data_IF_451283679750
#
_entry.id   IF_451283679750
#
_cell.length_a   1.000
_cell.length_b   1.000
_cell.length_c   1.000
_cell.angle_alpha   90.00
_cell.angle_beta   90.00
_cell.angle_gamma   90.00
#
_symmetry.space_group_name_H-M   'P 1'
#
loop_
_entity.id
_entity.type
_entity.pdbx_description
1 polymer ?
#
# COMPACT_ATOMS: atom_id res chain seq x y z
N UNK A 1 1.55 17.73 -18.66
CA UNK A 1 0.56 16.50 -17.83
C UNK A 1 0.59 17.48 -16.16
N UNK A 2 -1.01 17.79 -15.84
CA UNK A 2 -1.40 18.18 -14.61
C UNK A 2 -1.90 16.71 -13.91
N UNK A 3 -2.50 15.55 -14.19
CA UNK A 3 -3.30 14.62 -14.04
C UNK A 3 -2.76 13.72 -15.14
N UNK A 4 -2.50 12.43 -14.29
CA UNK A 4 -1.97 10.79 -15.01
C UNK A 4 -3.66 10.12 -14.76
N UNK A 5 -4.88 10.51 -15.24
CA UNK A 5 -5.81 10.16 -15.57
C UNK A 5 -6.20 8.75 -15.70
N UNK A 6 -6.97 8.17 -14.98
CA UNK A 6 -6.83 6.68 -15.70
C UNK A 6 -6.05 5.42 -14.43
N UNK A 7 -6.20 4.69 -15.46
CA UNK A 7 -4.57 3.65 -15.29
C UNK A 7 -3.45 3.63 -16.86
N UNK A 8 -2.75 4.52 -16.52
CA UNK A 8 -1.95 4.87 -17.90
C UNK A 8 -1.36 3.76 -17.94
N UNK A 9 -0.68 2.84 -16.94
CA UNK A 9 0.65 2.22 -17.22
C UNK A 9 0.13 0.30 -16.48
N UNK A 10 -1.17 0.37 -16.98
CA UNK A 10 -2.64 -1.19 -16.69
C UNK A 10 -1.76 -1.93 -17.41
N UNK A 11 -1.57 -3.59 -17.33
CA UNK A 11 -0.98 -4.41 -17.89
C UNK A 11 0.62 -4.21 -18.81
N UNK A 12 1.49 -3.31 -17.94
CA UNK A 12 3.15 -3.16 -18.32
C UNK A 12 3.74 -4.12 -17.43
N UNK A 13 3.35 -5.00 -17.61
CA UNK A 13 4.18 -6.46 -17.03
C UNK A 13 5.68 -6.42 -16.66
N UNK A 14 6.52 -5.98 -17.83
CA UNK A 14 7.45 -6.08 -18.03
C UNK A 14 8.37 -4.05 -17.55
N UNK A 15 7.27 -3.43 -17.59
CA UNK A 15 7.67 -2.18 -17.30
C UNK A 15 8.98 -1.98 -16.02
N UNK A 16 10.07 -1.73 -16.28
CA UNK A 16 11.46 -1.63 -15.53
C UNK A 16 11.00 -0.42 -14.61
N UNK A 17 11.25 0.81 -15.15
CA UNK A 17 11.25 2.15 -15.05
C UNK A 17 9.99 3.10 -16.11
N UNK A 18 10.03 4.31 -14.92
CA UNK A 18 9.34 5.19 -15.49
C UNK A 18 10.21 6.27 -15.92
N UNK A 19 10.35 7.36 -16.70
CA UNK A 19 11.20 8.44 -17.01
C UNK A 19 10.46 9.40 -17.62
N UNK A 20 10.55 11.14 -16.54
CA UNK A 20 10.28 11.88 -16.88
C UNK A 20 11.15 12.85 -17.29
N UNK A 21 10.92 13.88 -18.03
CA UNK A 21 11.87 14.99 -18.44
C UNK A 21 11.91 15.91 -17.05
N UNK A 22 13.11 16.07 -17.10
CA UNK A 22 13.77 17.40 -15.82
C UNK A 22 13.28 18.23 -15.70
N UNK A 23 12.84 18.63 -16.96
CA UNK A 23 11.95 20.00 -16.96
C UNK A 23 10.61 20.14 -16.80
N UNK A 24 10.54 18.42 -16.39
CA UNK A 24 8.63 18.14 -16.15
C UNK A 24 8.08 19.14 -14.87
N UNK A 25 7.23 19.92 -14.87
CA UNK A 25 6.98 21.11 -13.36
C UNK A 25 5.89 20.31 -12.24
N UNK A 26 5.06 19.07 -13.03
CA UNK A 26 4.51 18.19 -11.84
C UNK A 26 4.42 16.84 -11.75
N UNK A 27 5.47 16.22 -12.67
CA UNK A 27 6.12 15.09 -12.58
C UNK A 27 7.94 14.93 -11.88
N UNK A 28 7.88 14.18 -11.17
CA UNK A 28 9.40 13.55 -11.03
C UNK A 28 9.47 12.03 -10.86
N UNK A 29 10.50 11.58 -11.30
CA UNK A 29 11.10 10.23 -10.88
C UNK A 29 12.19 9.97 -10.31
N UNK A 30 12.43 8.97 -9.45
CA UNK A 30 13.03 8.72 -8.58
C UNK A 30 13.62 7.01 -8.87
N UNK A 31 14.64 6.52 -9.19
CA UNK A 31 14.47 5.08 -9.48
C UNK A 31 13.62 4.70 -10.21
N UNK A 32 13.29 5.23 -11.30
CA UNK A 32 11.91 4.94 -12.72
C UNK A 32 10.62 4.68 -11.69
N UNK A 33 10.68 5.02 -10.55
CA UNK A 33 9.40 5.23 -9.87
C UNK A 33 8.86 6.81 -9.99
N UNK A 34 7.22 6.57 -10.28
CA UNK A 34 6.75 8.12 -10.45
C UNK A 34 6.14 8.57 -9.26
N UNK A 35 6.40 9.62 -9.03
CA UNK A 35 6.02 10.59 -7.83
C UNK A 35 5.47 12.02 -8.02
N UNK A 36 4.79 12.88 -7.40
CA UNK A 36 4.66 14.14 -7.72
C UNK A 36 5.83 14.80 -7.77
N UNK A 37 6.02 16.14 -8.14
CA UNK A 37 7.37 16.88 -8.39
C UNK A 37 7.66 17.28 -7.17
N UNK A 38 6.92 17.29 -6.07
CA UNK A 38 7.06 17.79 -4.88
C UNK A 38 7.64 16.64 -3.64
N UNK A 39 7.31 15.45 -4.81
CA UNK A 39 7.69 14.09 -3.94
C UNK A 39 6.85 13.56 -2.71
N UNK A 40 5.68 14.19 -2.73
CA UNK A 40 4.83 14.05 -1.55
C UNK A 40 3.90 12.82 -1.83
N UNK A 41 3.49 12.85 -3.24
CA UNK A 41 2.73 11.74 -3.71
C UNK A 41 3.34 10.56 -4.49
N UNK A 42 3.38 9.44 -4.23
CA UNK A 42 3.67 8.52 -5.05
C UNK A 42 2.69 7.78 -6.26
N UNK A 43 2.41 7.97 -7.27
CA UNK A 43 1.38 7.59 -8.32
C UNK A 43 1.96 6.57 -9.36
N UNK A 44 3.00 5.65 -9.27
CA UNK A 44 3.29 4.56 -10.01
C UNK A 44 4.11 3.73 -9.47
N UNK A 45 4.35 2.45 -9.44
CA UNK A 45 5.29 1.93 -9.22
C UNK A 45 5.41 0.86 -10.19
N UNK A 46 6.38 0.66 -11.42
CA UNK A 46 6.34 -0.42 -12.38
C UNK A 46 6.18 -1.75 -11.82
N UNK A 47 5.84 -2.78 -12.78
CA UNK A 47 5.28 -3.72 -12.34
C UNK A 47 6.46 -4.87 -12.33
N UNK A 48 6.80 -4.47 -13.47
CA UNK A 48 8.12 -5.33 -13.73
C UNK A 48 9.51 -4.97 -13.03
N UNK A 49 9.40 -3.85 -11.88
CA UNK A 49 10.30 -3.60 -11.41
C UNK A 49 10.96 -4.91 -10.41
N UNK A 50 11.48 -4.00 -9.08
CA UNK A 50 12.11 -5.25 -7.63
C UNK A 50 10.94 -5.55 -7.23
N UNK A 51 11.91 -6.80 -6.35
CA UNK A 51 10.71 -7.89 -5.12
C UNK A 51 10.43 -6.96 -3.76
N UNK A 52 11.47 -5.89 -3.38
CA UNK A 52 11.53 -4.62 -2.31
C UNK A 52 11.56 -3.58 -3.07
N UNK A 53 10.55 -3.18 -2.56
CA UNK A 53 10.29 -1.84 -2.41
C UNK A 53 10.79 -0.53 -1.04
N UNK A 54 11.39 0.54 -1.13
CA UNK A 54 11.72 1.23 0.32
C UNK A 54 11.05 2.71 -0.33
N UNK A 55 9.70 3.14 0.45
CA UNK A 55 9.16 4.37 -0.30
C UNK A 55 9.96 5.45 0.14
N UNK A 56 10.30 6.44 -0.34
CA UNK A 56 11.44 7.87 0.14
C UNK A 56 10.84 8.02 1.22
N UNK A 57 11.35 8.82 2.33
CA UNK A 57 10.78 9.76 3.73
C UNK A 57 10.32 10.87 2.71
N UNK A 58 9.32 11.55 2.91
CA UNK A 58 8.19 12.64 2.43
C UNK A 58 6.90 12.35 1.66
N UNK A 59 7.13 11.03 1.01
CA UNK A 59 5.98 10.65 1.00
C UNK A 59 4.61 10.52 1.92
N UNK A 60 3.66 11.29 1.87
CA UNK A 60 2.44 11.46 2.51
C UNK A 60 1.49 10.38 2.00
N UNK A 61 1.22 10.49 0.40
CA UNK A 61 -0.11 9.67 -0.15
C UNK A 61 0.60 8.82 -0.77
N UNK A 62 0.20 7.57 -1.12
CA UNK A 62 0.16 6.47 -2.39
C UNK A 62 -0.87 6.02 -2.58
N UNK A 63 -0.84 6.72 -4.22
CA UNK A 63 -1.73 6.92 -4.86
C UNK A 63 -3.00 5.36 -5.15
N UNK A 64 -3.72 5.76 -5.71
CA UNK A 64 -4.98 4.64 -6.16
C UNK A 64 -4.22 3.87 -7.22
N UNK A 65 -4.28 2.23 -6.99
CA UNK A 65 -2.96 1.47 -8.08
C UNK A 65 -2.47 1.46 -8.10
N UNK A 66 -1.63 2.69 -7.34
CA UNK A 66 -0.05 2.96 -7.15
C UNK A 66 0.88 1.52 -7.69
N UNK A 67 0.70 0.69 -6.67
CA UNK A 67 1.56 -0.93 -6.65
C UNK A 67 0.79 -1.97 -7.21
N UNK A 68 -0.95 -1.67 -7.76
CA UNK A 68 -1.81 -2.50 -8.08
C UNK A 68 -1.47 -3.30 -9.50
N UNK A 69 -1.85 -4.52 -9.94
CA UNK A 69 -1.61 -4.88 -10.64
C UNK A 69 -2.71 -5.94 -11.44
N UNK A 70 -3.39 -5.95 -12.47
CA UNK A 70 -4.50 -6.83 -13.33
C UNK A 70 -4.86 -7.95 -13.14
N UNK A 71 -3.63 -8.78 -12.92
CA UNK A 71 -2.98 -10.55 -13.35
C UNK A 71 -2.70 -11.01 -12.14
N UNK A 72 -2.29 -10.61 -11.10
CA UNK A 72 -1.77 -11.43 -10.10
C UNK A 72 -0.21 -11.36 -10.68
N UNK A 73 0.39 -10.96 -11.11
CA UNK A 73 1.97 -10.70 -11.96
C UNK A 73 2.97 -9.89 -11.09
N UNK A 74 2.10 -9.39 -9.71
CA UNK A 74 2.89 -8.22 -9.48
C UNK A 74 4.22 -9.05 -8.17
N UNK A 75 5.39 -8.61 -8.73
CA UNK A 75 6.21 -9.34 -7.99
C UNK A 75 6.97 -8.92 -6.51
N UNK A 76 6.30 -7.63 -6.42
CA UNK A 76 6.04 -7.13 -5.11
C UNK A 76 6.50 -8.01 -3.42
N UNK A 77 6.91 -8.42 -2.89
CA UNK A 77 7.09 -9.23 -2.17
C UNK A 77 7.37 -8.48 -0.17
N UNK A 78 7.88 -7.43 -0.60
CA UNK A 78 8.12 -6.37 0.44
C UNK A 78 7.88 -5.25 0.43
N UNK A 79 7.75 -4.14 0.91
CA UNK A 79 7.62 -2.87 0.80
C UNK A 79 7.51 -2.42 2.31
N UNK A 80 7.99 -1.19 2.27
CA UNK A 80 9.04 -0.46 3.53
C UNK A 80 8.07 0.97 3.50
N UNK A 81 6.91 1.42 4.09
CA UNK A 81 5.94 2.66 4.21
C UNK A 81 6.61 3.15 4.92
N UNK A 82 7.42 4.56 5.18
CA UNK A 82 7.87 5.10 6.10
C UNK A 82 6.77 5.95 6.64
N UNK A 83 6.99 6.66 7.91
CA UNK A 83 6.29 7.19 9.22
C UNK A 83 5.59 8.38 8.24
N UNK A 84 6.08 8.99 7.32
CA UNK A 84 5.62 10.12 6.95
C UNK A 84 4.25 10.28 5.98
N UNK A 85 4.26 8.81 5.46
CA UNK A 85 2.96 8.58 5.12
C UNK A 85 1.67 8.30 6.07
N UNK A 86 0.11 9.08 5.54
CA UNK A 86 -1.14 9.67 6.00
C UNK A 86 -2.12 8.38 5.51
N UNK A 87 -1.76 8.25 4.19
CA UNK A 87 -2.63 7.88 3.35
C UNK A 87 -2.63 6.91 1.88
N UNK A 88 -3.33 5.77 2.02
CA UNK A 88 -3.58 4.84 1.03
C UNK A 88 -4.27 4.58 0.50
N UNK A 89 -4.55 5.49 -0.73
CA UNK A 89 -5.62 5.39 -1.32
C UNK A 89 -6.02 4.16 -1.90
N UNK A 90 -7.06 4.08 -2.92
CA UNK A 90 -7.89 2.90 -3.15
C UNK A 90 -7.68 2.17 -4.32
N UNK A 91 -7.35 0.82 -3.49
CA UNK A 91 -7.13 -0.34 -4.65
C UNK A 91 -5.03 -0.18 -4.90
N UNK A 92 -4.21 0.85 -3.71
CA UNK A 92 -2.89 0.71 -3.86
C UNK A 92 -2.09 -0.35 -3.73
N UNK A 93 -2.41 -1.03 -3.47
CA UNK A 93 -1.71 -2.61 -3.79
C UNK A 93 -3.07 -3.58 -4.10
N UNK A 94 -3.85 -3.10 -4.30
CA UNK A 94 -4.92 -4.34 -5.09
C UNK A 94 -3.74 -5.68 -5.80
N UNK A 95 -4.23 -6.95 -5.62
CA UNK A 95 -3.69 -7.77 -6.11
C UNK A 95 -2.25 -7.98 -6.07
N UNK A 96 -1.37 -7.52 -5.26
CA UNK A 96 0.11 -7.55 -4.98
C UNK A 96 0.02 -9.47 -4.10
N UNK A 97 -0.42 -10.20 -4.80
CA UNK A 97 -0.74 -11.70 -4.34
C UNK A 97 0.84 -11.93 -3.60
N UNK A 98 1.91 -11.50 -4.13
CA UNK A 98 3.29 -12.08 -3.56
C UNK A 98 3.88 -11.25 -2.31
N UNK A 99 3.29 -10.18 -1.51
CA UNK A 99 2.88 -9.42 -0.66
C UNK A 99 2.80 -10.39 0.66
N UNK A 100 3.87 -10.58 1.21
CA UNK A 100 3.87 -11.45 2.68
C UNK A 100 3.47 -10.83 4.13
N UNK A 101 4.44 -9.76 3.83
CA UNK A 101 4.40 -8.73 5.52
C UNK A 101 4.37 -7.65 4.80
N UNK A 102 3.21 -6.65 5.53
CA UNK A 102 3.42 -5.09 5.33
C UNK A 102 3.22 -4.21 6.91
N UNK A 103 3.91 -3.60 7.01
CA UNK A 103 4.01 -2.51 7.88
C UNK A 103 3.05 -1.53 7.95
N UNK A 104 2.24 -1.06 8.45
CA UNK A 104 1.54 0.11 8.22
C UNK A 104 2.13 1.07 8.83
N UNK A 105 2.15 2.19 9.22
CA UNK A 105 3.00 3.40 9.84
C UNK A 105 1.95 3.92 11.28
N UNK A 106 2.70 4.31 12.02
CA UNK A 106 1.64 4.99 12.92
C UNK A 106 1.41 6.31 12.97
N UNK A 107 1.73 6.92 11.48
CA UNK A 107 1.46 8.33 11.05
C UNK A 107 -0.20 8.10 10.19
N UNK A 108 -0.59 6.41 10.13
CA UNK A 108 -1.50 6.21 8.74
C UNK A 108 -3.00 6.54 9.09
N UNK A 109 -3.82 7.30 8.37
CA UNK A 109 -4.75 7.89 8.72
C UNK A 109 -6.34 7.60 8.14
N UNK A 110 -5.99 6.82 6.58
CA UNK A 110 -6.80 6.38 6.12
C UNK A 110 -6.29 5.09 5.40
N UNK A 111 -7.67 3.85 4.92
CA UNK A 111 -6.98 2.97 4.04
C UNK A 111 -7.95 3.02 3.12
N UNK A 112 -7.59 3.45 1.86
CA UNK A 112 -9.11 3.45 0.95
C UNK A 112 -9.72 2.05 0.59
N UNK A 113 -10.97 2.38 -0.24
CA UNK A 113 -11.52 1.07 -0.69
C UNK A 113 -10.80 0.05 -1.53
N UNK A 114 -10.50 -1.26 -1.02
CA UNK A 114 -9.80 -2.38 -1.71
C UNK A 114 -8.53 -2.09 -1.62
N UNK A 115 -7.59 -1.62 -0.95
CA UNK A 115 -6.28 -0.93 -1.02
C UNK A 115 -5.39 -2.51 -0.62
N UNK A 116 -5.74 -3.36 -0.13
CA UNK A 116 -4.96 -4.50 -0.21
C UNK A 116 -5.70 -5.99 -0.41
N UNK A 117 -6.93 -5.92 -1.23
CA UNK A 117 -7.56 -6.39 -1.90
C UNK A 117 -7.09 -7.89 -2.96
N UNK A 118 -7.55 -8.95 -2.78
CA UNK A 118 -6.74 -9.18 -3.52
C UNK A 118 -5.03 -10.19 -2.98
N UNK A 119 -4.73 -9.64 -1.98
CA UNK A 119 -3.19 -9.69 -1.27
C UNK A 119 -3.22 -11.29 -0.75
N UNK A 120 -2.98 -12.45 -1.58
CA UNK A 120 -3.38 -13.94 -1.34
C UNK A 120 -2.12 -14.08 -0.35
N UNK A 121 -0.95 -13.39 -0.80
CA UNK A 121 -0.19 -13.91 -0.07
C UNK A 121 0.21 -13.29 1.34
N UNK A 122 -0.33 -12.31 1.75
CA UNK A 122 -0.14 -11.70 2.91
C UNK A 122 -0.44 -12.10 4.29
N UNK A 123 0.39 -12.46 5.01
CA UNK A 123 0.37 -13.51 6.25
C UNK A 123 0.73 -12.63 7.55
N UNK A 124 1.29 -11.65 7.43
CA UNK A 124 1.44 -10.43 8.83
C UNK A 124 1.00 -9.45 7.99
N UNK A 125 0.63 -8.31 9.12
CA UNK A 125 0.29 -7.22 8.78
C UNK A 125 0.85 -6.60 10.53
N UNK A 126 1.57 -5.91 10.41
CA UNK A 126 2.42 -5.18 11.26
C UNK A 126 1.51 -3.33 11.96
N UNK A 127 0.64 -3.52 12.11
CA UNK A 127 -0.08 -2.05 12.49
C UNK A 127 0.14 -1.18 13.35
N UNK A 128 1.17 -0.48 13.11
CA UNK A 128 2.08 0.78 14.51
C UNK A 128 0.97 1.50 14.65
N UNK A 129 0.44 1.97 14.36
CA UNK A 129 -1.04 2.77 14.50
C UNK A 129 -2.02 1.96 16.15
N UNK A 130 -1.71 2.61 16.99
CA UNK A 130 -2.08 2.88 18.41
C UNK A 130 -2.59 4.28 18.71
N UNK A 131 -3.47 3.84 19.89
CA UNK A 131 -4.93 3.14 19.99
C UNK A 131 -5.90 3.27 19.38
N UNK A 132 -5.96 3.87 18.23
CA UNK A 132 -6.72 4.15 17.13
C UNK A 132 -6.26 3.67 15.59
N UNK A 133 -7.02 2.63 15.22
CA UNK A 133 -6.74 2.38 14.39
C UNK A 133 -7.08 3.11 12.65
N UNK A 134 -6.19 2.93 11.94
CA UNK A 134 -6.33 3.46 10.64
C UNK A 134 -8.29 3.48 10.21
N UNK A 135 -8.79 4.30 9.54
CA UNK A 135 -10.16 4.12 8.95
C UNK A 135 -9.90 3.52 7.90
N UNK A 136 -10.61 2.66 7.59
CA UNK A 136 -10.55 1.65 6.14
C UNK A 136 -11.98 1.97 5.55
N UNK A 137 -11.50 1.96 4.32
CA UNK A 137 -12.69 1.71 3.20
C UNK A 137 -13.75 0.53 3.26
N UNK A 138 -13.65 0.58 2.15
CA UNK A 138 -14.70 -0.89 1.85
C UNK A 138 -13.62 -2.42 1.03
N UNK A 139 -14.00 -2.92 1.87
CA UNK A 139 -13.78 -4.31 1.33
C UNK A 139 -11.79 -4.24 1.17
N UNK A 140 -10.87 -3.78 2.21
CA UNK A 140 -9.80 -3.46 2.32
C UNK A 140 -8.99 -4.47 1.96
N UNK A 141 -9.31 -5.36 3.00
CA UNK A 141 -8.49 -6.45 3.26
C UNK A 141 -9.87 -8.24 2.17
N UNK A 142 -10.06 -7.67 1.12
CA UNK A 142 -10.88 -8.80 0.46
C UNK A 142 -10.24 -9.75 0.19
N UNK A 143 -10.60 -11.09 0.07
CA UNK A 143 -10.06 -12.15 -0.19
C UNK A 143 -8.15 -12.35 0.60
N UNK A 144 -7.64 -11.41 0.81
CA UNK A 144 -6.93 -12.05 2.01
C UNK A 144 -7.42 -12.80 3.56
N UNK A 145 -6.70 -13.86 3.41
CA UNK A 145 -7.07 -15.09 4.36
C UNK A 145 -6.79 -14.30 5.74
N UNK A 146 -8.03 -13.53 6.10
CA UNK A 146 -7.63 -13.50 8.02
C UNK A 146 -7.79 -14.40 9.08
N UNK A 147 -7.90 -15.69 8.57
CA UNK A 147 -7.91 -16.95 9.98
C UNK A 147 -6.52 -17.40 9.65
N UNK A 148 -5.76 -17.06 8.60
CA UNK A 148 -4.08 -17.33 8.85
C UNK A 148 -2.98 -15.75 8.60
N UNK A 149 -3.85 -14.90 8.49
CA UNK A 149 -3.25 -13.30 8.58
C UNK A 149 -2.86 -13.02 9.90
N UNK A 150 -2.11 -13.14 10.75
CA UNK A 150 -1.52 -12.84 11.82
C UNK A 150 -1.57 -11.09 11.74
N UNK A 151 -2.62 -9.97 12.62
CA UNK A 151 -2.62 -8.87 13.14
C UNK A 151 -1.77 -8.73 14.10
N UNK A 152 -0.40 -7.94 13.98
CA UNK A 152 0.38 -7.38 14.91
C UNK A 152 -0.22 -6.31 14.89
N UNK A 153 -0.76 -5.94 16.26
CA UNK A 153 -1.13 -4.17 17.08
C UNK A 153 -0.14 -3.85 18.35
N UNK A 154 -0.42 -2.13 18.42
CA UNK A 154 0.33 -2.39 19.30
C UNK A 154 0.00 -2.35 21.11
N UNK A 155 0.51 -2.91 21.87
CA UNK A 155 0.39 -3.03 23.57
C UNK A 155 -0.71 -2.51 23.74
N UNK A 156 -2.09 -2.77 24.45
CA UNK A 156 -3.20 -2.11 24.97
C UNK A 156 -3.87 -1.70 23.65
N UNK A 157 -4.03 -2.73 22.56
CA UNK A 157 -4.85 -2.23 21.59
C UNK A 157 -5.83 -3.14 20.69
N UNK A 158 -5.80 -4.23 21.36
CA UNK A 158 -6.35 -5.33 20.64
C UNK A 158 -7.87 -5.69 20.54
N UNK A 159 -8.27 -4.76 21.99
CA UNK A 159 -9.64 -4.74 22.37
C UNK A 159 -10.30 -4.07 21.29
N UNK A 160 -9.89 -2.77 20.80
CA UNK A 160 -10.14 -2.04 19.79
C UNK A 160 -10.28 -2.20 18.41
N UNK A 161 -9.27 -2.57 18.01
CA UNK A 161 -9.19 -3.82 16.30
C UNK A 161 -9.88 -5.05 16.59
N UNK A 162 -10.44 -5.41 17.46
CA UNK A 162 -11.75 -6.52 17.41
C UNK A 162 -12.82 -5.82 17.66
N UNK A 163 -12.92 -4.42 17.67
CA UNK A 163 -14.61 -3.85 17.69
C UNK A 163 -14.52 -3.02 16.82
N UNK A 164 -13.30 -3.18 15.64
CA UNK A 164 -13.66 -2.02 14.43
C UNK A 164 -13.59 -2.46 13.30
N UNK A 165 -14.56 -2.33 12.77
CA UNK A 165 -15.15 -2.44 11.05
C UNK A 165 -13.75 -3.13 10.30
N UNK A 166 -13.95 -3.89 9.63
CA UNK A 166 -13.04 -4.65 8.45
C UNK A 166 -11.67 -5.64 9.67
N UNK A 167 -11.13 -5.33 10.63
CA UNK A 167 -10.01 -5.20 11.39
C UNK A 167 -10.81 -6.48 12.51
N UNK A 168 -11.78 -6.50 13.07
CA UNK A 168 -12.93 -7.66 13.57
C UNK A 168 -12.27 -8.52 13.08
N UNK A 169 -12.68 -8.47 11.54
CA UNK A 169 -12.87 -10.09 10.93
C UNK A 169 -11.45 -10.85 10.73
N UNK A 170 -10.23 -9.89 11.48
CA UNK A 170 -8.91 -11.08 11.61
C UNK A 170 -9.05 -11.85 12.91
N UNK A 171 -8.63 -13.60 12.83
CA UNK A 171 -8.69 -13.99 13.84
C UNK A 171 -7.81 -13.82 14.54
N UNK A 172 -6.74 -13.69 14.33
CA UNK A 172 -5.37 -13.87 15.12
C UNK A 172 -4.77 -12.48 15.67
N UNK A 173 -5.46 -11.59 16.22
CA UNK A 173 -4.55 -10.09 16.70
C UNK A 173 -3.75 -10.45 17.97
N UNK A 174 -2.19 -9.95 17.60
CA UNK A 174 -0.91 -10.24 18.85
C UNK A 174 -1.04 -9.05 18.71
N UNK A 175 -0.91 -8.58 20.20
CA UNK A 175 -0.21 -6.87 21.07
C UNK A 175 1.49 -7.47 20.77
N UNK A 176 2.17 -6.41 20.31
CA UNK A 176 3.46 -6.13 20.01
C UNK A 176 4.38 -4.83 20.51
#
# INVERSE_FOLDING_TARGET
LTNIGGQPFEDCKKMKEINVSKDNIYLATVDGVLFSRDMTKLWKFPEGKSLMYSIPYGVTFIDGGAFSTNYYYNNLSSVEIPESVIEIDNGAFSRCAKLATITLPSSLMLIGNQAFSFCVGLKEIHCKKGPNPPKLGQWVFRNVDKKECILYVPQNSSFIYQNTYEWKDFENIIEE
#
